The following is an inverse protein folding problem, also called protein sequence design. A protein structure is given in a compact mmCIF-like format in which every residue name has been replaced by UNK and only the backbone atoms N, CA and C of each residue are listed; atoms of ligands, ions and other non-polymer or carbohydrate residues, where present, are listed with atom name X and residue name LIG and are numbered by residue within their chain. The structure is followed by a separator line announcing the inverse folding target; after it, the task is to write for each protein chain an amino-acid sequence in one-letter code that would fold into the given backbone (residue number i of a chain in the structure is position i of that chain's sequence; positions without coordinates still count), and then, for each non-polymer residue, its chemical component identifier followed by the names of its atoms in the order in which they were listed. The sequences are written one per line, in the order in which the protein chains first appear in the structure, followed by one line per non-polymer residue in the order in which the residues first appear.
data_IF_954095877008
#
_entry.id   IF_954095877008
#
_cell.length_a   1.000
_cell.length_b   1.000
_cell.length_c   1.000
_cell.angle_alpha   90.00
_cell.angle_beta   90.00
_cell.angle_gamma   90.00
#
_symmetry.space_group_name_H-M   'P 1'
#
loop_
_entity.id
_entity.type
_entity.pdbx_description
1 polymer ?
#
# COMPACT_ATOMS: atom_id res chain seq x y z
N UNK A 1 17.35 -8.19 62.62
CA UNK A 1 16.62 -9.14 62.69
C UNK A 1 15.32 -10.15 62.23
N UNK A 2 15.34 -10.82 61.30
CA UNK A 2 14.18 -10.87 60.25
C UNK A 2 13.20 -11.10 60.23
N UNK A 3 12.25 -10.93 59.75
CA UNK A 3 10.99 -11.81 59.34
C UNK A 3 10.29 -11.79 57.97
N UNK A 4 11.05 -12.97 56.97
CA UNK A 4 10.53 -13.33 55.79
C UNK A 4 9.24 -13.59 55.86
N UNK A 5 8.18 -13.50 55.14
CA UNK A 5 7.46 -14.10 54.23
C UNK A 5 6.32 -13.64 53.08
N UNK A 6 6.01 -13.79 52.18
CA UNK A 6 5.34 -13.66 50.97
C UNK A 6 4.33 -14.65 51.07
N UNK A 7 3.19 -14.45 50.61
CA UNK A 7 2.00 -15.05 49.62
C UNK A 7 1.03 -14.04 48.86
N UNK A 8 1.74 -14.09 47.32
CA UNK A 8 1.00 -15.00 46.33
C UNK A 8 -0.31 -15.26 46.48
N UNK A 9 -0.79 -14.75 44.97
CA UNK A 9 -2.56 -15.47 44.57
C UNK A 9 -3.74 -14.38 44.49
N UNK A 10 -3.94 -14.23 43.43
CA UNK A 10 -3.89 -14.82 41.96
C UNK A 10 -4.56 -14.13 41.08
N UNK A 11 -4.37 -14.57 40.23
CA UNK A 11 -4.87 -13.99 38.25
C UNK A 11 -6.12 -14.54 38.32
N UNK A 12 -6.53 -13.53 38.07
CA UNK A 12 -8.42 -13.59 37.15
C UNK A 12 -8.17 -13.39 36.06
N UNK A 13 -7.85 -14.13 34.75
CA UNK A 13 -7.87 -14.18 33.26
C UNK A 13 -9.35 -14.03 33.23
N UNK A 14 -10.17 -13.16 32.43
CA UNK A 14 -11.72 -13.27 32.16
C UNK A 14 -11.47 -13.33 30.52
N UNK A 15 -11.56 -14.79 30.04
CA UNK A 15 -11.64 -15.14 28.69
C UNK A 15 -12.93 -14.65 28.52
N UNK A 16 -13.01 -13.77 27.22
CA UNK A 16 -14.16 -13.51 26.49
C UNK A 16 -13.89 -13.96 25.20
N UNK A 17 -15.37 -14.84 25.24
CA UNK A 17 -15.76 -15.58 23.99
C UNK A 17 -16.19 -14.77 23.00
N UNK A 18 -15.63 -14.60 21.53
CA UNK A 18 -15.77 -14.12 20.05
C UNK A 18 -16.69 -15.06 19.54
N UNK A 19 -18.00 -15.26 19.69
CA UNK A 19 -18.44 -15.91 18.10
C UNK A 19 -18.62 -15.31 17.10
N UNK A 20 -17.99 -16.29 16.01
CA UNK A 20 -17.51 -16.30 14.77
C UNK A 20 -19.07 -16.41 13.74
N UNK A 21 -19.47 -15.02 13.36
CA UNK A 21 -20.88 -15.84 12.59
C UNK A 21 -20.06 -15.78 11.18
N UNK A 22 -20.19 -16.67 10.60
CA UNK A 22 -20.27 -17.36 9.16
C UNK A 22 -21.52 -17.19 8.05
N UNK A 23 -21.40 -15.85 8.24
CA UNK A 23 -23.09 -15.35 6.84
C UNK A 23 -22.32 -15.57 5.49
N UNK A 24 -22.43 -17.25 5.34
CA UNK A 24 -21.76 -17.67 4.06
C UNK A 24 -23.26 -17.24 3.05
N UNK A 25 -23.16 -15.76 2.27
CA UNK A 25 -23.82 -15.98 1.43
C UNK A 25 -23.80 -16.72 -0.36
N UNK A 26 -24.21 -17.79 -0.34
CA UNK A 26 -24.25 -18.23 -1.71
C UNK A 26 -25.03 -17.71 -2.65
N UNK A 27 -24.59 -17.35 -4.06
CA UNK A 27 -25.36 -17.13 -5.26
C UNK A 27 -24.79 -16.75 -6.46
N UNK A 28 -24.41 -17.52 -6.88
CA UNK A 28 -24.06 -17.14 -8.20
C UNK A 28 -24.44 -18.43 -8.87
N UNK A 29 -25.17 -19.20 -9.40
CA UNK A 29 -25.68 -19.82 -10.39
C UNK A 29 -25.70 -19.71 -11.95
N UNK A 30 -24.90 -20.25 -12.10
CA UNK A 30 -24.91 -20.39 -14.43
C UNK A 30 -24.00 -21.40 -14.94
N UNK A 31 -24.99 -22.57 -15.39
CA UNK A 31 -25.47 -23.37 -16.29
C UNK A 31 -24.38 -24.77 -16.11
N UNK A 32 -25.44 -26.21 -16.48
CA UNK A 32 -25.26 -26.92 -17.14
C UNK A 32 -24.53 -27.63 -18.20
N UNK A 33 -23.80 -28.83 -17.96
CA UNK A 33 -23.42 -29.44 -19.48
C UNK A 33 -22.01 -30.13 -19.27
N UNK A 34 -22.06 -31.61 -18.94
CA UNK A 34 -21.88 -32.45 -19.19
C UNK A 34 -20.60 -32.65 -19.92
N UNK A 35 -19.78 -33.54 -19.65
CA UNK A 35 -18.22 -34.09 -20.13
C UNK A 35 -17.40 -35.08 -19.68
N UNK A 36 -17.52 -35.92 -19.79
CA UNK A 36 -16.54 -37.04 -19.24
C UNK A 36 -15.35 -37.40 -20.17
N UNK A 37 -14.47 -37.74 -19.06
CA UNK A 37 -12.48 -38.21 -18.97
C UNK A 37 -12.11 -38.59 -20.95
N UNK A 38 -11.55 -38.58 -20.81
CA UNK A 38 -10.18 -38.98 -21.84
C UNK A 38 -8.55 -38.42 -21.48
N UNK A 39 -7.82 -39.85 -21.19
CA UNK A 39 -6.47 -39.08 -20.61
C UNK A 39 -5.73 -39.49 -22.64
N UNK A 40 -5.22 -38.81 -22.00
CA UNK A 40 -3.43 -39.37 -22.86
C UNK A 40 -1.97 -39.29 -21.59
N UNK A 41 -1.35 -40.14 -21.75
CA UNK A 41 -0.10 -40.05 -21.19
C UNK A 41 0.41 -41.47 -22.17
N UNK A 42 1.84 -40.56 -22.92
CA UNK A 42 2.55 -41.08 -23.78
C UNK A 42 3.06 -40.18 -25.15
N UNK A 43 3.95 -39.95 -25.27
CA UNK A 43 5.52 -40.19 -25.15
C UNK A 43 6.18 -39.90 -26.50
N UNK A 44 7.48 -39.33 -26.29
CA UNK A 44 8.61 -39.48 -27.43
C UNK A 44 8.39 -38.01 -28.08
N UNK A 45 9.82 -37.65 -28.18
CA UNK A 45 10.46 -37.15 -29.27
C UNK A 45 10.22 -35.89 -30.47
N UNK A 46 10.93 -34.97 -30.72
CA UNK A 46 11.50 -34.29 -31.50
C UNK A 46 12.24 -33.20 -31.47
N UNK A 47 13.40 -33.17 -31.66
CA UNK A 47 14.17 -31.58 -31.85
C UNK A 47 14.20 -31.55 -33.27
N UNK A 48 13.79 -30.22 -33.17
CA UNK A 48 14.02 -29.65 -34.71
C UNK A 48 15.25 -28.24 -34.78
N UNK A 49 15.86 -27.93 -35.05
CA UNK A 49 16.63 -26.90 -34.72
C UNK A 49 15.66 -25.26 -35.26
N UNK A 50 16.50 -24.28 -35.05
CA UNK A 50 16.17 -23.39 -35.19
C UNK A 50 15.51 -22.68 -36.32
N UNK A 51 14.33 -21.68 -36.15
CA UNK A 51 13.39 -20.95 -36.86
C UNK A 51 13.76 -19.99 -36.65
N UNK A 52 13.98 -18.91 -37.90
CA UNK A 52 14.05 -17.68 -37.70
C UNK A 52 13.68 -16.27 -37.31
N UNK A 53 14.12 -15.31 -36.56
CA UNK A 53 13.18 -14.30 -36.01
C UNK A 53 12.21 -13.97 -36.93
N UNK A 54 10.80 -13.43 -35.85
CA UNK A 54 10.06 -12.50 -36.96
C UNK A 54 10.38 -11.36 -36.83
N UNK A 55 9.91 -10.62 -38.03
CA UNK A 55 10.48 -9.25 -38.63
C UNK A 55 9.92 -7.96 -37.41
N UNK A 56 10.27 -7.06 -37.37
CA UNK A 56 9.67 -5.63 -37.01
C UNK A 56 8.01 -5.39 -36.87
N UNK A 57 7.84 -5.62 -35.36
CA UNK A 57 6.59 -5.23 -35.53
C UNK A 57 6.50 -3.72 -34.76
N UNK A 58 6.73 -2.56 -35.86
CA UNK A 58 6.20 -1.46 -35.85
C UNK A 58 4.86 -1.31 -34.99
N UNK A 59 4.40 -1.11 -33.81
CA UNK A 59 3.38 -0.52 -33.46
C UNK A 59 3.00 -0.66 -31.91
N UNK A 60 3.22 0.46 -31.48
CA UNK A 60 3.40 0.65 -29.98
C UNK A 60 3.68 2.29 -29.32
N UNK A 61 2.55 2.50 -29.31
CA UNK A 61 2.71 3.93 -28.46
C UNK A 61 3.42 3.42 -27.17
N UNK A 62 4.78 3.50 -27.26
CA UNK A 62 5.25 4.06 -25.60
C UNK A 62 5.35 5.05 -25.06
N UNK A 63 3.85 4.92 -24.37
CA UNK A 63 3.58 5.90 -23.18
C UNK A 63 4.29 5.39 -22.15
N UNK A 64 5.87 5.68 -22.13
CA UNK A 64 6.55 5.92 -21.24
C UNK A 64 6.28 6.23 -20.00
N UNK A 65 5.46 5.39 -19.41
CA UNK A 65 5.51 6.14 -17.93
C UNK A 65 6.22 5.51 -16.85
N UNK A 66 7.76 5.57 -17.12
CA UNK A 66 8.51 5.00 -16.77
C UNK A 66 9.34 6.06 -16.45
N UNK A 67 8.91 7.71 -16.22
CA UNK A 67 9.30 8.44 -15.29
C UNK A 67 9.88 7.97 -14.00
N UNK A 68 11.07 7.23 -13.89
CA UNK A 68 11.58 7.29 -12.64
C UNK A 68 11.59 8.75 -12.13
N UNK A 69 10.94 8.82 -10.95
CA UNK A 69 10.91 10.11 -10.42
C UNK A 69 12.45 10.33 -9.69
N UNK A 70 13.15 11.16 -10.55
CA UNK A 70 14.35 11.39 -10.44
C UNK A 70 14.12 12.82 -9.84
N UNK A 71 14.83 13.19 -9.30
CA UNK A 71 15.16 14.87 -8.54
C UNK A 71 14.76 15.74 -9.26
N UNK A 72 14.41 15.93 -10.37
CA UNK A 72 13.65 16.84 -11.05
C UNK A 72 12.65 17.31 -10.99
N UNK A 73 11.89 16.55 -9.56
CA UNK A 73 10.37 16.68 -9.68
C UNK A 73 10.38 18.03 -8.62
N UNK A 74 11.16 18.55 -7.94
CA UNK A 74 11.36 19.35 -7.02
C UNK A 74 11.12 20.61 -7.69
N UNK A 75 11.95 21.63 -8.49
CA UNK A 75 11.88 22.24 -9.12
C UNK A 75 10.82 22.98 -10.07
N UNK A 76 9.72 21.46 -10.34
CA UNK A 76 8.65 21.85 -11.16
C UNK A 76 7.70 23.16 -10.62
N UNK A 77 7.01 23.43 -11.48
CA UNK A 77 5.93 24.43 -10.99
C UNK A 77 4.87 23.82 -10.05
N UNK A 78 4.35 24.21 -9.06
CA UNK A 78 3.55 23.45 -7.93
C UNK A 78 1.79 24.49 -8.09
N UNK A 79 0.95 23.58 -8.70
CA UNK A 79 -0.32 24.40 -8.00
C UNK A 79 -0.50 24.56 -6.98
N UNK A 80 -1.13 26.13 -6.85
CA UNK A 80 -1.05 27.12 -5.71
C UNK A 80 -2.17 26.24 -5.09
N UNK A 81 -2.27 26.57 -3.64
CA UNK A 81 -3.40 26.14 -3.02
C UNK A 81 -4.58 26.54 -3.45
N UNK A 82 -4.88 27.50 -4.06
CA UNK A 82 -6.37 28.12 -4.39
C UNK A 82 -6.89 27.68 -5.73
N UNK A 83 -6.11 27.04 -6.20
CA UNK A 83 -6.80 26.03 -7.18
C UNK A 83 -6.43 24.10 -7.29
N UNK A 84 -6.58 24.07 -6.10
CA UNK A 84 -6.50 22.47 -5.23
C UNK A 84 -7.71 22.16 -5.33
N UNK A 85 -8.22 21.46 -6.36
CA UNK A 85 -9.94 20.99 -6.84
C UNK A 85 -9.59 19.82 -7.27
N UNK A 86 -10.45 19.04 -6.66
CA UNK A 86 -10.21 17.80 -7.30
C UNK A 86 -11.40 18.00 -8.49
N UNK A 87 -11.57 16.07 -9.51
CA UNK A 87 -12.36 16.33 -10.66
C UNK A 87 -13.91 15.85 -10.16
N UNK A 88 -14.14 15.72 -8.86
CA UNK A 88 -15.20 15.75 -8.37
C UNK A 88 -15.38 15.53 -6.81
N UNK A 89 -16.51 15.89 -6.20
CA UNK A 89 -16.44 16.53 -4.52
C UNK A 89 -15.54 18.06 -4.52
N UNK A 90 -15.17 17.76 -3.19
CA UNK A 90 -14.00 18.86 -2.32
C UNK A 90 -13.11 17.52 -1.23
N UNK A 91 -12.08 18.74 -1.07
CA UNK A 91 -10.81 18.04 -0.51
C UNK A 91 -11.22 18.36 1.18
N UNK A 92 -10.97 17.89 2.20
CA UNK A 92 -11.29 18.66 3.26
C UNK A 92 -9.76 19.25 3.52
N UNK A 93 -9.76 20.14 4.55
CA UNK A 93 -9.26 21.43 5.44
C UNK A 93 -7.51 20.51 5.43
N UNK A 94 -7.48 19.29 5.69
CA UNK A 94 -6.30 18.54 5.92
C UNK A 94 -5.29 18.00 4.60
N UNK A 95 -6.22 17.52 3.80
CA UNK A 95 -5.71 16.86 2.20
C UNK A 95 -5.05 18.48 1.34
N UNK A 96 -6.08 19.57 1.99
CA UNK A 96 -5.71 20.79 1.09
C UNK A 96 -4.34 21.01 1.90
N UNK A 97 -4.10 21.03 3.02
CA UNK A 97 -2.72 21.40 3.99
C UNK A 97 -1.53 20.45 3.29
N UNK A 98 -1.90 19.13 3.43
CA UNK A 98 -1.34 18.05 2.66
C UNK A 98 -0.88 18.59 1.17
N UNK A 99 -1.32 18.87 0.69
CA UNK A 99 -1.06 18.84 -1.09
C UNK A 99 -0.90 19.89 -1.12
N UNK A 100 -0.63 21.31 -0.27
CA UNK A 100 0.17 22.66 -0.69
C UNK A 100 1.55 22.66 -0.80
N UNK A 101 1.85 23.12 -2.23
CA UNK A 101 2.90 23.02 -2.52
C UNK A 101 3.54 21.75 -2.85
N UNK A 102 2.62 20.53 -3.15
CA UNK A 102 3.13 19.38 -3.22
C UNK A 102 2.70 18.91 -4.62
N UNK A 103 1.12 19.76 -5.47
CA UNK A 103 1.16 19.15 -6.69
C UNK A 103 1.89 19.62 -7.87
N UNK A 104 2.75 19.05 -8.54
CA UNK A 104 3.20 19.51 -9.78
C UNK A 104 1.90 20.26 -10.67
N UNK A 105 2.57 21.11 -11.67
CA UNK A 105 1.42 21.54 -12.88
C UNK A 105 1.57 20.18 -13.76
N UNK A 106 -0.03 20.13 -13.95
CA UNK A 106 -0.41 19.21 -15.13
C UNK A 106 -0.61 17.95 -14.01
N UNK A 107 -0.36 17.81 -12.79
CA UNK A 107 -1.00 16.32 -11.77
C UNK A 107 -2.33 16.60 -11.76
N UNK A 108 -2.68 15.61 -11.29
CA UNK A 108 -4.03 15.61 -11.02
C UNK A 108 -4.01 15.78 -9.00
N UNK A 109 -4.29 16.41 -8.27
CA UNK A 109 -4.00 16.51 -7.29
C UNK A 109 -5.09 15.35 -6.19
N UNK A 110 -5.68 14.80 -6.79
CA UNK A 110 -6.29 13.86 -5.92
C UNK A 110 -5.24 12.54 -5.84
N UNK A 111 -4.67 12.08 -7.22
CA UNK A 111 -3.61 11.26 -7.15
C UNK A 111 -2.32 11.69 -6.56
N UNK A 112 -1.89 12.70 -6.32
CA UNK A 112 -0.85 12.89 -4.94
C UNK A 112 -0.94 13.27 -3.38
N UNK A 113 -2.72 12.83 -3.04
CA UNK A 113 -3.39 13.16 -1.90
C UNK A 113 -3.35 11.06 -1.63
N UNK A 114 -3.78 10.53 -2.98
CA UNK A 114 -3.72 9.26 -2.62
C UNK A 114 -2.63 8.36 -2.51
N UNK A 115 -1.49 8.89 -2.94
CA UNK A 115 -0.13 8.38 -2.67
C UNK A 115 0.45 9.03 -1.32
N UNK A 116 -0.12 9.88 -1.12
CA UNK A 116 -0.32 9.76 0.86
C UNK A 116 -0.48 9.10 1.80
N UNK A 117 -1.97 9.18 0.99
CA UNK A 117 -3.26 7.70 1.88
C UNK A 117 -2.19 6.29 1.66
N UNK A 118 -1.66 6.32 0.32
CA UNK A 118 -1.28 4.74 0.22
C UNK A 118 -0.10 4.80 1.32
N UNK A 119 1.10 5.91 1.63
CA UNK A 119 1.76 5.90 2.81
C UNK A 119 1.45 5.66 4.11
N UNK A 120 0.27 6.30 4.72
CA UNK A 120 -0.19 5.77 6.01
C UNK A 120 -0.88 4.39 6.16
N UNK A 121 -1.25 3.88 5.17
CA UNK A 121 -1.62 2.86 4.86
C UNK A 121 -0.47 1.67 5.05
N UNK A 122 0.54 1.81 3.95
CA UNK A 122 1.83 1.22 4.46
C UNK A 122 2.46 1.08 5.68
N UNK A 123 2.39 2.40 6.44
CA UNK A 123 2.71 3.06 7.54
C UNK A 123 2.14 1.95 8.76
N UNK A 124 0.54 1.43 8.54
CA UNK A 124 -0.36 1.12 9.20
C UNK A 124 0.13 -0.21 9.55
N UNK A 125 0.11 -0.71 8.01
CA UNK A 125 -0.10 -2.46 7.59
C UNK A 125 1.34 -3.25 8.12
N UNK A 126 2.85 -1.80 8.10
CA UNK A 126 3.84 -2.89 8.79
C UNK A 126 3.94 -2.51 10.13
N UNK A 127 3.28 -1.36 10.72
CA UNK A 127 3.34 -1.11 11.97
C UNK A 127 2.74 -2.34 12.88
N UNK A 128 1.49 -3.28 12.31
CA UNK A 128 0.50 -4.24 12.75
C UNK A 128 1.33 -5.28 13.01
N UNK A 129 2.50 -5.62 11.70
CA UNK A 129 3.13 -6.59 11.67
C UNK A 129 4.12 -6.66 12.57
N UNK A 130 4.73 -5.40 12.53
CA UNK A 130 5.76 -5.53 13.39
C UNK A 130 6.28 -3.52 13.31
N UNK A 131 6.15 -2.76 14.68
CA UNK A 131 6.42 -2.09 15.13
C UNK A 131 8.39 -1.84 14.44
N UNK A 132 8.69 -2.65 15.34
CA UNK A 132 10.35 -2.27 14.74
C UNK A 132 10.60 -2.15 13.45
N UNK A 133 10.38 -3.28 12.33
CA UNK A 133 10.05 -2.75 11.06
C UNK A 133 9.61 -1.56 10.47
N UNK A 134 8.05 -1.24 11.00
CA UNK A 134 7.61 0.23 10.40
C UNK A 134 9.04 1.36 11.15
N UNK A 135 9.22 0.96 12.31
CA UNK A 135 10.09 2.47 12.25
C UNK A 135 11.87 2.37 11.82
N UNK A 136 12.27 1.24 11.20
CA UNK A 136 12.89 0.36 10.12
C UNK A 136 12.59 1.37 8.75
N UNK A 137 11.76 0.94 8.14
CA UNK A 137 11.45 1.53 6.86
C UNK A 137 11.61 2.85 6.39
N UNK A 138 10.87 3.58 8.35
CA UNK A 138 10.85 5.08 8.09
C UNK A 138 11.99 5.42 8.38
N UNK A 139 12.61 4.93 9.30
CA UNK A 139 14.32 5.69 9.04
C UNK A 139 14.81 5.99 7.70
N UNK A 140 15.07 4.26 7.37
CA UNK A 140 15.43 4.26 5.58
C UNK A 140 15.27 4.90 4.53
N UNK A 141 13.30 5.34 4.64
CA UNK A 141 12.71 6.23 4.00
C UNK A 141 12.50 5.63 2.60
N UNK A 142 12.26 4.16 3.06
CA UNK A 142 11.09 3.08 2.39
C UNK A 142 9.96 3.61 1.85
N UNK A 143 9.06 4.57 2.38
CA UNK A 143 7.86 5.20 2.22
C UNK A 143 8.15 6.06 1.95
N UNK A 144 7.50 6.27 0.69
CA UNK A 144 7.91 7.31 -0.18
C UNK A 144 6.43 8.54 0.54
N UNK A 145 6.59 9.68 1.03
CA UNK A 145 5.68 10.65 1.55
C UNK A 145 5.19 10.46 2.65
N UNK A 146 5.84 9.70 3.47
CA UNK A 146 5.80 9.38 5.19
C UNK A 146 5.91 10.39 5.94
N UNK A 147 6.53 10.97 5.91
CA UNK A 147 6.46 12.31 6.74
C UNK A 147 5.65 13.33 6.73
N UNK A 148 5.24 13.71 5.50
CA UNK A 148 3.82 15.16 5.35
C UNK A 148 3.02 14.12 5.44
N UNK A 149 2.25 12.81 5.20
CA UNK A 149 1.48 11.96 5.09
C UNK A 149 1.07 12.12 6.76
N UNK A 150 2.04 11.71 7.39
CA UNK A 150 1.86 11.77 9.27
C UNK A 150 1.63 12.81 9.61
N UNK A 151 2.08 14.24 8.99
CA UNK A 151 2.00 15.26 9.73
C UNK A 151 0.53 15.80 9.45
N UNK A 152 -0.09 15.65 8.07
CA UNK A 152 -1.68 15.90 7.68
C UNK A 152 -2.53 15.03 7.70
N UNK A 153 -2.35 13.59 6.96
CA UNK A 153 -3.57 12.79 7.00
C UNK A 153 -3.52 11.68 8.15
N UNK A 154 -2.30 11.29 8.91
CA UNK A 154 -1.97 10.76 9.51
C UNK A 154 -1.38 10.42 10.81
N UNK A 155 -1.68 11.54 11.83
CA UNK A 155 -0.61 12.33 12.75
C UNK A 155 -0.61 10.77 13.88
N UNK A 156 -1.71 10.25 14.00
CA UNK A 156 -1.63 9.06 15.29
C UNK A 156 -0.39 7.89 14.54
N UNK A 157 0.66 8.25 13.80
CA UNK A 157 1.62 7.63 13.55
C UNK A 157 3.38 8.67 13.96
N UNK A 158 2.58 9.85 14.20
CA UNK A 158 3.94 10.69 14.93
C UNK A 158 4.91 10.12 15.94
N UNK A 159 4.52 9.39 16.50
CA UNK A 159 5.71 8.45 17.82
C UNK A 159 6.23 7.43 16.73
N UNK A 160 5.69 6.76 15.68
CA UNK A 160 6.51 6.47 14.94
C UNK A 160 8.17 7.03 14.03
N UNK A 161 7.10 7.91 13.61
CA UNK A 161 7.96 8.71 12.98
C UNK A 161 9.33 9.30 13.92
N UNK A 162 9.23 10.40 14.93
CA UNK A 162 10.04 10.74 15.66
C UNK A 162 11.11 9.01 16.38
N UNK A 163 10.52 7.98 16.66
CA UNK A 163 11.25 7.04 17.16
C UNK A 163 12.42 6.67 15.74
N UNK A 164 11.66 6.69 14.49
CA UNK A 164 12.71 6.70 13.54
C UNK A 164 13.51 7.94 13.43
N UNK A 165 13.65 8.82 14.12
CA UNK A 165 14.91 9.90 13.81
C UNK A 165 14.50 11.13 13.12
N UNK A 166 13.19 10.73 12.53
CA UNK A 166 12.72 11.79 11.72
C UNK A 166 11.60 12.88 12.46
N UNK A 167 11.47 13.74 11.16
CA UNK A 167 11.03 15.24 12.01
C UNK A 167 9.47 15.31 11.20
#
# INVERSE_FOLDING_TARGET
MSAHRARRAAAAVTLVLVTAALALTAGCADDDGAGHSGGQRSGATASAAPGQPPADGKDGNGEDHSRERGADDEDAPKVPRSRLTPATGSFTAKEKDYLTGRVPEGMEPAAVLEAGETACARISTTAEVSRKDAISALAAGEIDQAEPAIEHLCPQFAPLLKAAGRK
#
